data_IF_020718540461
#
_entry.id   IF_020718540461
#
_cell.length_a   1.000
_cell.length_b   1.000
_cell.length_c   1.000
_cell.angle_alpha   90.00
_cell.angle_beta   90.00
_cell.angle_gamma   90.00
#
_symmetry.space_group_name_H-M   'P 1'
#
loop_
_entity.id
_entity.type
_entity.pdbx_description
1 polymer ?
#
# COMPACT_ATOMS: atom_id res chain seq x y z
N UNK A 1 -11.45 2.98 -4.75
CA UNK A 1 -9.69 3.41 -4.43
C UNK A 1 -9.52 2.22 -5.25
N UNK A 2 -9.07 2.29 -7.22
CA UNK A 2 -8.60 1.29 -7.66
C UNK A 2 -7.06 1.21 -6.93
N UNK A 3 -5.90 0.92 -8.50
CA UNK A 3 -4.59 0.75 -8.44
C UNK A 3 -4.08 1.57 -9.04
N UNK A 4 -4.98 2.56 -9.69
CA UNK A 4 -4.73 3.75 -10.12
C UNK A 4 -4.84 4.74 -9.27
N UNK A 5 -6.38 4.95 -8.46
CA UNK A 5 -6.24 5.87 -7.56
C UNK A 5 -4.78 5.69 -6.23
N UNK A 6 -4.48 4.40 -6.04
CA UNK A 6 -3.00 3.86 -5.34
C UNK A 6 -1.88 4.72 -5.86
N UNK A 7 -1.74 4.56 -6.87
CA UNK A 7 -0.61 4.96 -7.86
C UNK A 7 -0.82 7.03 -7.50
N UNK A 8 -1.68 7.06 -7.93
CA UNK A 8 -2.06 8.80 -7.75
C UNK A 8 -1.73 9.31 -6.44
N UNK A 9 -2.42 8.83 -5.24
CA UNK A 9 -2.37 9.31 -3.68
C UNK A 9 -0.41 9.29 -3.52
N UNK A 10 0.12 8.16 -3.99
CA UNK A 10 1.77 7.82 -3.72
C UNK A 10 2.23 9.22 -4.67
N UNK A 11 1.66 9.23 -5.74
CA UNK A 11 2.77 10.58 -6.98
C UNK A 11 2.01 12.10 -5.90
N UNK A 12 1.20 11.90 -5.45
CA UNK A 12 0.42 13.10 -5.13
C UNK A 12 1.11 13.29 -3.69
N UNK A 13 1.37 12.75 -2.83
CA UNK A 13 2.35 12.71 -1.59
C UNK A 13 3.60 12.74 -1.71
N UNK A 14 4.17 12.51 -1.90
CA UNK A 14 6.10 12.01 -2.52
C UNK A 14 6.80 12.51 -3.57
N UNK A 15 5.50 12.34 -4.76
CA UNK A 15 6.47 12.74 -6.80
C UNK A 15 6.92 11.33 -6.92
N UNK A 16 6.67 9.99 -6.31
CA UNK A 16 6.97 9.00 -7.12
C UNK A 16 5.72 7.57 -6.82
N UNK A 17 5.87 6.92 -7.66
CA UNK A 17 4.98 5.41 -7.66
C UNK A 17 5.94 4.84 -6.84
N UNK A 18 6.02 4.55 -5.84
CA UNK A 18 6.58 3.65 -4.88
C UNK A 18 5.66 2.25 -4.54
N UNK A 19 6.33 1.41 -4.72
CA UNK A 19 5.75 -0.10 -4.43
C UNK A 19 4.82 -0.33 -2.61
N UNK A 20 3.76 -0.99 -3.43
CA UNK A 20 3.20 -1.54 -1.93
C UNK A 20 3.48 -2.60 -1.75
N UNK A 21 3.32 -2.84 -0.24
CA UNK A 21 3.44 -4.43 0.06
C UNK A 21 2.75 -4.74 1.63
N UNK A 22 1.68 -5.90 1.31
CA UNK A 22 0.83 -6.12 2.66
C UNK A 22 2.01 -7.19 3.13
N UNK A 23 1.50 -6.76 4.75
CA UNK A 23 3.05 -8.05 5.75
C UNK A 23 2.30 -8.26 6.69
N UNK A 24 1.80 -9.64 6.82
CA UNK A 24 1.14 -10.09 8.08
C UNK A 24 2.40 -10.21 8.99
N UNK A 25 2.35 -9.77 10.31
CA UNK A 25 2.59 -9.92 11.30
C UNK A 25 1.59 -10.43 12.40
N UNK A 26 1.56 -11.84 13.25
CA UNK A 26 0.90 -12.46 13.79
C UNK A 26 -0.11 -11.84 13.45
N UNK A 27 -1.68 -11.26 13.97
CA UNK A 27 -2.66 -10.93 14.31
C UNK A 27 -2.96 -9.48 13.35
N UNK A 28 -2.02 -8.97 12.90
CA UNK A 28 -1.87 -7.82 12.81
C UNK A 28 -1.49 -7.52 10.61
N UNK A 29 -2.35 -6.79 10.11
CA UNK A 29 -1.89 -6.14 8.61
C UNK A 29 -1.15 -5.38 8.74
N UNK A 30 -0.10 -4.70 7.93
CA UNK A 30 0.64 -3.77 7.26
C UNK A 30 0.64 -3.38 6.21
N UNK A 31 0.02 -2.20 5.87
CA UNK A 31 0.31 -2.04 4.70
C UNK A 31 2.09 -1.35 4.41
N UNK A 32 3.09 -1.33 3.69
CA UNK A 32 4.12 -1.14 3.73
C UNK A 32 4.07 -0.12 1.90
N UNK A 33 4.25 1.08 2.34
CA UNK A 33 5.04 1.72 1.07
C UNK A 33 6.53 1.94 1.10
N UNK A 34 7.18 0.82 0.22
CA UNK A 34 8.56 0.46 0.10
C UNK A 34 9.05 1.95 -0.66
N UNK A 35 10.63 1.65 0.05
CA UNK A 35 11.88 3.41 -0.42
C UNK A 35 11.89 2.73 -2.22
N UNK A 36 11.53 1.66 -2.97
CA UNK A 36 11.43 1.29 -4.29
C UNK A 36 10.23 1.86 -4.92
N UNK A 37 10.58 2.09 -6.33
CA UNK A 37 9.61 2.90 -7.03
C UNK A 37 10.11 2.64 -8.41
N UNK A 38 8.84 2.58 -9.16
CA UNK A 38 8.66 2.60 -10.97
C UNK A 38 9.64 3.27 -11.56
N UNK A 39 9.83 4.73 -11.25
CA UNK A 39 10.67 5.42 -11.68
C UNK A 39 12.33 4.68 -11.67
N UNK A 40 12.33 4.00 -10.80
CA UNK A 40 13.89 3.13 -10.40
C UNK A 40 14.26 2.10 -11.85
N UNK A 41 15.21 2.47 -12.44
CA UNK A 41 15.96 1.71 -13.83
C UNK A 41 16.22 0.25 -13.12
N UNK A 42 16.46 -0.18 -11.70
CA UNK A 42 16.10 -1.67 -11.28
C UNK A 42 14.83 -2.00 -10.52
N UNK A 43 14.01 -1.39 -10.90
CA UNK A 43 12.76 -1.98 -10.04
C UNK A 43 12.17 -2.90 -11.01
N UNK A 44 11.45 -3.95 -10.34
CA UNK A 44 11.37 -5.02 -10.87
C UNK A 44 10.41 -5.46 -11.61
N UNK A 45 9.35 -4.43 -11.86
CA UNK A 45 8.09 -4.56 -12.43
C UNK A 45 8.07 -3.87 -13.78
N UNK A 46 7.33 -3.81 -14.36
CA UNK A 46 6.87 -3.10 -16.00
C UNK A 46 6.02 -2.15 -15.48
N UNK A 47 5.25 -1.14 -16.30
CA UNK A 47 4.30 -0.78 -15.95
C UNK A 47 3.04 -1.21 -15.75
N UNK A 48 2.99 -1.77 -16.39
CA UNK A 48 1.94 -3.05 -16.52
C UNK A 48 1.63 -3.80 -15.54
N UNK A 49 2.39 -4.40 -15.41
CA UNK A 49 2.86 -5.18 -13.63
C UNK A 49 2.23 -4.97 -12.65
N UNK A 50 3.15 -3.53 -12.19
CA UNK A 50 3.29 -2.39 -11.37
C UNK A 50 1.46 -1.92 -11.09
N UNK A 51 0.59 -1.79 -11.58
CA UNK A 51 -0.58 -1.20 -11.78
C UNK A 51 -1.32 -2.34 -11.56
N UNK A 52 -1.21 -3.59 -12.28
CA UNK A 52 -1.60 -4.71 -11.68
C UNK A 52 -1.48 -4.95 -10.12
N UNK A 53 -0.41 -5.07 -10.12
CA UNK A 53 -0.07 -5.33 -8.45
C UNK A 53 -0.74 -4.18 -7.68
N UNK A 54 -0.86 -2.79 -8.04
CA UNK A 54 -1.76 -2.02 -7.39
C UNK A 54 -3.10 -2.34 -7.05
N UNK A 55 -3.69 -2.64 -8.67
CA UNK A 55 -5.22 -3.10 -8.45
C UNK A 55 -5.07 -4.04 -7.45
N UNK A 56 -4.15 -5.30 -7.15
CA UNK A 56 -4.58 -6.20 -6.35
C UNK A 56 -4.40 -5.54 -4.91
N UNK A 57 -3.77 -5.15 -4.33
CA UNK A 57 -3.48 -4.40 -3.24
C UNK A 57 -4.85 -3.83 -2.77
N UNK A 58 -5.32 -2.70 -4.24
CA UNK A 58 -6.44 -1.69 -3.28
C UNK A 58 -7.57 -2.98 -3.64
N UNK A 59 -7.96 -4.22 -4.57
CA UNK A 59 -8.81 -5.05 -3.85
C UNK A 59 -8.64 -5.51 -2.42
N UNK A 60 -7.33 -5.96 -1.99
CA UNK A 60 -7.57 -6.51 -0.68
C UNK A 60 -8.00 -5.24 0.41
N UNK A 61 -7.50 -3.88 0.33
CA UNK A 61 -8.04 -2.60 0.88
C UNK A 61 -9.27 -2.78 1.31
N UNK A 62 -9.92 -2.87 0.16
CA UNK A 62 -11.50 -2.90 -0.47
C UNK A 62 -12.24 -4.07 0.68
N UNK A 63 -12.03 -5.38 0.41
CA UNK A 63 -11.75 -6.55 0.93
C UNK A 63 -12.40 -6.08 2.70
N UNK A 64 -10.98 -5.84 3.44
CA UNK A 64 -10.48 -5.56 4.31
C UNK A 64 -11.20 -4.63 5.22
N UNK A 65 -11.86 -3.38 4.31
CA UNK A 65 -12.43 -1.96 4.36
C UNK A 65 -11.51 -0.92 5.19
N UNK A 66 -10.09 -1.19 4.70
CA UNK A 66 -8.93 -0.28 4.90
C UNK A 66 -8.31 1.04 4.27
N UNK A 67 -9.11 0.89 2.89
CA UNK A 67 -9.11 2.06 1.97
C UNK A 67 -8.70 3.10 2.57
N UNK A 68 -9.81 4.03 3.02
CA UNK A 68 -9.81 4.95 3.69
C UNK A 68 -8.92 5.46 4.74
N UNK A 69 -8.90 4.14 5.68
CA UNK A 69 -7.28 4.55 6.97
C UNK A 69 -5.90 4.60 6.42
N UNK A 70 -5.77 3.65 4.95
CA UNK A 70 -4.55 3.86 4.71
C UNK A 70 -4.37 5.46 3.79
N UNK A 71 -5.58 5.85 3.11
CA UNK A 71 -5.48 7.02 2.16
C UNK A 71 -5.01 8.51 3.23
N UNK A 72 -5.98 8.53 4.35
CA UNK A 72 -5.98 8.97 5.52
C UNK A 72 -4.24 9.16 5.88
N UNK A 73 -3.98 7.98 6.32
CA UNK A 73 -2.56 7.62 6.59
C UNK A 73 -1.80 8.47 5.75
N UNK A 74 -1.58 7.87 4.47
CA UNK A 74 -0.77 8.62 3.74
C UNK A 74 -1.04 10.38 3.43
N UNK A 75 -2.50 10.64 3.34
CA UNK A 75 -2.00 12.15 3.48
C UNK A 75 -1.52 12.76 4.56
N UNK A 76 -1.84 12.42 5.71
CA UNK A 76 -1.23 12.95 7.28
C UNK A 76 -0.27 12.48 7.39
N UNK A 77 0.63 11.62 6.97
CA UNK A 77 1.92 11.61 7.56
C UNK A 77 2.89 12.12 7.03
N UNK A 78 4.24 12.24 8.40
CA UNK A 78 5.39 13.24 7.35
C UNK A 78 6.40 12.32 7.59
N UNK A 79 6.27 10.70 7.55
CA UNK A 79 7.27 9.95 6.99
C UNK A 79 7.51 10.12 5.97
N UNK A 80 8.68 9.67 4.91
CA UNK A 80 8.32 9.00 3.80
C UNK A 80 9.59 8.00 3.85
N UNK A 81 9.27 7.31 2.53
CA UNK A 81 9.93 5.95 2.15
C UNK A 81 11.65 6.36 1.94
N UNK A 82 12.38 5.58 2.71
CA UNK A 82 13.72 6.03 2.55
C UNK A 82 14.23 5.04 2.27
N UNK A 83 15.61 4.46 2.11
CA UNK A 83 16.68 3.48 1.53
C UNK A 83 16.70 2.34 2.96
N UNK A 84 15.92 1.27 2.94
CA UNK A 84 15.76 0.13 4.14
C UNK A 84 14.77 0.48 5.14
N UNK A 85 14.07 1.69 4.69
CA UNK A 85 12.53 2.00 5.65
C UNK A 85 11.34 2.08 4.73
N UNK A 86 10.61 1.24 4.82
CA UNK A 86 9.38 1.69 4.47
C UNK A 86 8.25 2.63 5.37
N UNK A 87 7.32 3.03 4.77
CA UNK A 87 6.45 3.78 5.83
C UNK A 87 5.12 2.20 5.80
N UNK A 88 5.17 2.35 7.56
CA UNK A 88 4.38 1.01 7.52
C UNK A 88 3.16 1.44 8.55
N UNK A 89 1.95 0.92 7.78
CA UNK A 89 0.58 1.62 7.83
C UNK A 89 -0.22 0.42 8.53
N UNK A 90 -0.30 0.63 9.77
CA UNK A 90 -1.13 -0.66 10.57
C UNK A 90 -2.78 -0.94 10.25
N UNK A 91 -2.94 -1.78 9.88
CA UNK A 91 -4.19 -1.76 9.68
C UNK A 91 -5.04 -2.54 10.96
N UNK A 92 -5.92 -2.28 11.39
CA UNK A 92 -7.01 -2.42 12.29
C UNK A 92 -8.18 -3.34 11.90
N UNK A 93 -8.11 -4.41 11.58
CA UNK A 93 -9.13 -5.28 11.02
C UNK A 93 -10.38 -5.57 11.71
N UNK A 94 -10.61 -5.24 13.19
CA UNK A 94 -11.53 -5.32 14.09
C UNK A 94 -12.21 -7.24 14.52
N UNK A 95 -13.11 -7.30 14.65
CA UNK A 95 -13.43 -8.60 14.70
C UNK A 95 -14.09 -9.04 13.30
N UNK A 96 -14.38 -8.06 12.10
CA UNK A 96 -14.46 -8.45 10.78
C UNK A 96 -13.20 -9.23 10.37
N UNK A 97 -12.33 -9.60 10.32
CA UNK A 97 -11.47 -10.34 9.81
C UNK A 97 -11.93 -11.80 10.09
N UNK A 98 -13.00 -12.05 11.06
CA UNK A 98 -13.37 -13.58 11.25
C UNK A 98 -14.63 -14.41 10.16
N UNK A 99 -14.84 -12.80 9.31
CA UNK A 99 -15.69 -13.54 7.83
C UNK A 99 -14.95 -13.97 6.83
N UNK A 100 -14.06 -13.83 6.39
CA UNK A 100 -12.83 -14.08 5.52
C UNK A 100 -11.88 -14.84 5.70
N UNK A 101 -11.44 -15.11 6.95
CA UNK A 101 -10.41 -16.17 7.10
C UNK A 101 -11.13 -17.58 7.48
N UNK A 102 -10.97 -18.19 6.32
CA UNK A 102 -11.69 -19.40 6.05
C UNK A 102 -10.81 -19.81 5.55
#
# INVERSE_FOLDING_TARGET
MTGQDLQQLLLSKWGRSYDIQIRRVQNKIFVQVMWKYLEQVSFPLSEAEYIAHLETVAGYLHAWGGASTVQEYIEQTRDRPRLGKAVSIPLDLGDRASEWIL
#
